data_IF_416574512743
#
_entry.id   IF_416574512743
#
_cell.length_a   1.000
_cell.length_b   1.000
_cell.length_c   1.000
_cell.angle_alpha   90.00
_cell.angle_beta   90.00
_cell.angle_gamma   90.00
#
_symmetry.space_group_name_H-M   'P 1'
#
loop_
_entity.id
_entity.type
_entity.pdbx_description
1 polymer ?
#
# COMPACT_ATOMS: atom_id res chain seq x y z
N UNK A 1 22.18 14.43 37.20
CA UNK A 1 20.60 12.97 37.21
C UNK A 1 20.74 13.06 35.49
N UNK A 2 21.41 12.07 35.30
CA UNK A 2 20.71 11.77 33.50
C UNK A 2 19.28 11.22 33.57
N UNK A 3 18.72 11.92 32.40
CA UNK A 3 17.27 11.31 32.27
C UNK A 3 17.64 10.43 31.27
N UNK A 4 16.54 8.96 31.57
CA UNK A 4 16.52 8.17 30.56
C UNK A 4 16.69 8.21 28.83
N UNK A 5 17.30 7.96 28.41
CA UNK A 5 17.40 7.82 26.58
C UNK A 5 16.78 6.91 26.19
N UNK A 6 15.56 6.13 26.75
CA UNK A 6 15.30 4.85 26.37
C UNK A 6 13.91 5.17 26.01
N UNK A 7 12.98 6.55 26.19
CA UNK A 7 11.93 7.41 25.69
C UNK A 7 11.96 7.67 24.18
N UNK A 8 12.52 8.11 24.02
CA UNK A 8 12.56 8.90 22.76
C UNK A 8 12.56 7.64 21.55
N UNK A 9 13.30 6.43 21.60
CA UNK A 9 13.22 5.90 20.20
C UNK A 9 11.58 4.65 20.13
N UNK A 10 10.91 4.76 21.02
CA UNK A 10 9.61 3.74 21.27
C UNK A 10 8.83 5.13 20.94
N UNK A 11 8.73 6.48 21.31
CA UNK A 11 8.05 7.56 20.69
C UNK A 11 8.22 7.97 19.09
N UNK A 12 9.05 7.71 18.85
CA UNK A 12 9.54 7.86 17.30
C UNK A 12 9.32 6.41 16.46
N UNK A 13 9.24 5.43 16.93
CA UNK A 13 8.69 4.16 16.03
C UNK A 13 7.17 4.22 16.15
N UNK A 14 6.39 4.57 17.67
CA UNK A 14 4.87 4.97 17.47
C UNK A 14 4.38 5.81 16.55
N UNK A 15 5.19 6.64 16.65
CA UNK A 15 4.78 8.06 15.58
C UNK A 15 4.71 7.61 14.27
N UNK A 16 5.77 6.90 13.87
CA UNK A 16 6.00 6.50 12.22
C UNK A 16 5.04 5.14 12.03
N UNK A 17 4.88 4.37 13.11
CA UNK A 17 3.67 3.44 12.97
C UNK A 17 2.36 4.04 12.01
N UNK A 18 1.91 5.05 12.88
CA UNK A 18 0.55 5.68 12.81
C UNK A 18 0.68 6.59 11.42
N UNK A 19 1.82 7.52 11.25
CA UNK A 19 1.96 7.22 9.53
C UNK A 19 1.85 6.53 8.53
N UNK A 20 2.53 4.98 8.92
CA UNK A 20 2.29 3.88 8.43
C UNK A 20 0.60 3.95 7.86
N UNK A 21 -0.07 3.92 8.82
CA UNK A 21 -1.30 3.48 9.34
C UNK A 21 -2.30 4.44 8.33
N UNK A 22 -2.06 6.07 8.23
CA UNK A 22 -2.22 6.66 7.66
C UNK A 22 -1.93 6.64 5.81
N UNK A 23 -0.60 6.19 5.72
CA UNK A 23 -0.30 6.15 3.99
C UNK A 23 -0.77 4.49 3.98
N UNK A 24 -0.94 3.37 4.80
CA UNK A 24 -1.55 2.59 4.07
C UNK A 24 -2.99 2.66 3.49
N UNK A 25 -4.24 3.27 4.54
CA UNK A 25 -5.26 3.80 3.85
C UNK A 25 -5.11 4.53 2.82
N UNK A 26 -4.69 5.78 2.41
CA UNK A 26 -4.74 6.47 1.24
C UNK A 26 -4.10 4.89 0.59
N UNK A 27 -3.51 4.20 -0.01
CA UNK A 27 -2.92 3.55 -0.42
C UNK A 27 -4.67 2.33 -1.05
N UNK A 28 -5.12 2.27 0.31
CA UNK A 28 -6.52 1.33 -0.14
C UNK A 28 -7.15 2.53 -0.92
N UNK A 29 -7.21 3.74 -0.65
CA UNK A 29 -8.80 4.79 -1.24
C UNK A 29 -8.13 4.84 -3.16
N UNK A 30 -6.62 5.20 -3.00
CA UNK A 30 -5.92 5.09 -4.38
C UNK A 30 -6.17 3.66 -5.21
N UNK A 31 -6.51 2.87 -4.58
CA UNK A 31 -6.46 1.41 -5.35
C UNK A 31 -8.26 1.59 -5.64
N UNK A 32 -9.21 1.75 -4.68
CA UNK A 32 -10.44 1.60 -5.27
C UNK A 32 -10.81 3.02 -6.26
N UNK A 33 -9.77 3.91 -5.96
CA UNK A 33 -10.09 5.31 -7.43
C UNK A 33 -9.76 4.28 -9.01
N UNK A 34 -8.44 3.27 -8.75
CA UNK A 34 -8.17 2.58 -9.65
C UNK A 34 -9.07 2.10 -10.42
N UNK A 35 -9.95 1.25 -9.19
CA UNK A 35 -10.80 0.34 -10.25
C UNK A 35 -12.16 0.67 -10.32
N UNK A 36 -12.87 1.57 -10.29
CA UNK A 36 -13.99 2.72 -10.29
C UNK A 36 -13.82 3.01 -12.01
N UNK A 37 -12.14 4.15 -11.74
CA UNK A 37 -11.66 4.42 -12.80
C UNK A 37 -11.63 3.22 -14.17
N UNK A 38 -10.96 2.37 -13.95
CA UNK A 38 -11.45 0.78 -14.63
C UNK A 38 -12.36 -0.02 -14.61
N UNK A 39 -13.90 0.17 -14.24
CA UNK A 39 -15.09 -0.70 -14.13
C UNK A 39 -15.41 0.75 -15.74
N UNK A 40 -15.64 2.13 -14.80
CA UNK A 40 -15.84 3.07 -16.02
C UNK A 40 -15.45 2.59 -17.39
N UNK A 41 -14.27 2.49 -17.55
CA UNK A 41 -13.19 2.45 -18.83
C UNK A 41 -14.43 0.60 -20.00
N UNK A 42 -14.11 -0.10 -18.90
CA UNK A 42 -15.30 -1.06 -19.32
C UNK A 42 -16.38 -0.63 -19.65
N UNK A 43 -17.62 -0.15 -19.05
CA UNK A 43 -18.80 0.37 -19.62
C UNK A 43 -18.62 1.79 -20.78
N UNK A 44 -17.83 1.93 -20.77
CA UNK A 44 -17.61 3.07 -21.80
C UNK A 44 -17.05 2.38 -23.50
N UNK A 45 -16.26 1.20 -23.17
CA UNK A 45 -15.46 0.23 -24.33
C UNK A 45 -16.71 -1.00 -24.43
N UNK A 46 -18.02 -1.49 -24.28
CA UNK A 46 -18.40 -2.54 -24.40
C UNK A 46 -18.22 -3.52 -25.76
N UNK A 47 -17.63 -3.08 -26.90
CA UNK A 47 -17.00 -3.82 -27.82
C UNK A 47 -15.82 -3.64 -28.17
N UNK A 48 -14.92 -3.21 -27.14
CA UNK A 48 -13.02 -3.57 -27.15
C UNK A 48 -12.74 -4.45 -27.69
N UNK A 49 -11.13 -4.38 -28.43
CA UNK A 49 -11.04 -5.56 -28.93
C UNK A 49 -9.97 -6.53 -27.94
N UNK A 50 -9.42 -7.51 -28.15
CA UNK A 50 -9.06 -8.43 -26.91
C UNK A 50 -8.07 -7.57 -26.20
N UNK A 51 -7.15 -6.67 -26.88
CA UNK A 51 -5.99 -5.78 -26.37
C UNK A 51 -6.63 -5.12 -24.63
N UNK A 52 -7.46 -4.56 -25.34
CA UNK A 52 -8.49 -3.90 -23.42
C UNK A 52 -8.83 -4.76 -22.47
N UNK A 53 -9.24 -5.70 -23.18
CA UNK A 53 -9.50 -7.06 -21.78
C UNK A 53 -8.32 -7.54 -21.37
N UNK A 54 -7.36 -7.75 -22.26
CA UNK A 54 -6.34 -7.99 -21.40
C UNK A 54 -5.71 -7.29 -20.68
N UNK A 55 -5.56 -5.86 -20.77
CA UNK A 55 -5.08 -5.14 -19.90
C UNK A 55 -6.02 -5.02 -18.81
N UNK A 56 -7.26 -4.94 -18.88
CA UNK A 56 -8.01 -4.68 -17.95
C UNK A 56 -8.52 -5.72 -16.95
N UNK A 57 -7.66 -7.24 -17.48
CA UNK A 57 -7.55 -8.68 -16.76
C UNK A 57 -6.38 -8.23 -16.11
N UNK A 58 -5.16 -7.76 -16.51
CA UNK A 58 -4.03 -7.60 -15.51
C UNK A 58 -4.18 -6.70 -14.46
N UNK A 59 -4.67 -5.42 -14.77
CA UNK A 59 -4.66 -4.58 -14.00
C UNK A 59 -6.05 -4.62 -13.07
N UNK A 60 -6.52 -5.67 -12.77
CA UNK A 60 -7.77 -6.23 -12.17
C UNK A 60 -6.92 -7.06 -11.45
N UNK A 61 -6.38 -8.12 -11.58
CA UNK A 61 -5.34 -8.97 -10.68
C UNK A 61 -4.55 -8.65 -9.84
N UNK A 62 -3.76 -7.40 -10.64
CA UNK A 62 -2.77 -6.50 -9.80
C UNK A 62 -3.55 -5.98 -8.41
N UNK A 63 -4.58 -5.16 -9.05
CA UNK A 63 -5.36 -4.79 -7.65
C UNK A 63 -5.95 -5.50 -6.76
N UNK A 64 -6.10 -6.45 -7.24
CA UNK A 64 -6.79 -7.73 -6.00
C UNK A 64 -5.55 -8.25 -5.47
N UNK A 65 -4.17 -8.24 -6.02
CA UNK A 65 -2.94 -9.01 -5.71
C UNK A 65 -2.29 -7.57 -3.86
N UNK A 66 -2.49 -6.37 -4.56
CA UNK A 66 -1.77 -5.45 -3.88
C UNK A 66 -3.02 -5.04 -2.84
N UNK A 67 -4.37 -5.22 -3.10
CA UNK A 67 -5.26 -5.19 -1.65
C UNK A 67 -5.15 -6.04 -0.88
N UNK A 68 -5.08 -7.33 -1.11
CA UNK A 68 -4.26 -8.36 -0.53
C UNK A 68 -3.25 -8.05 0.70
N UNK A 69 -2.00 -7.58 0.06
CA UNK A 69 -0.52 -7.35 0.39
C UNK A 69 -0.93 -5.65 1.33
N UNK A 70 -1.58 -4.97 0.90
CA UNK A 70 -2.05 -3.54 1.74
C UNK A 70 -2.83 -4.36 3.16
N UNK A 71 -4.21 -4.73 2.85
CA UNK A 71 -4.85 -5.47 3.88
C UNK A 71 -3.55 -6.16 5.03
N UNK A 72 -2.83 -7.22 4.53
CA UNK A 72 -1.64 -8.24 5.78
C UNK A 72 -0.56 -6.53 6.21
N UNK A 73 -0.34 -6.11 5.56
CA UNK A 73 0.96 -5.13 5.75
C UNK A 73 0.10 -3.94 6.89
N UNK A 74 -1.25 -3.77 7.03
CA UNK A 74 -1.69 -2.85 7.42
C UNK A 74 -1.95 -3.39 8.95
N UNK A 75 -2.71 -4.47 8.79
CA UNK A 75 -2.71 -5.67 10.25
C UNK A 75 -1.35 -5.61 10.90
N UNK A 76 -0.43 -6.01 10.18
CA UNK A 76 1.29 -6.11 11.00
C UNK A 76 1.13 -4.94 11.47
N UNK A 77 1.03 -3.54 10.73
CA UNK A 77 1.76 -1.89 11.42
C UNK A 77 0.64 -2.23 12.83
N UNK A 78 -0.66 -2.29 12.58
CA UNK A 78 -1.54 -2.63 13.82
C UNK A 78 -1.25 -2.96 14.70
N UNK A 79 -0.72 -4.04 14.57
CA UNK A 79 -0.62 -5.27 16.02
C UNK A 79 0.42 -4.93 16.55
N UNK A 80 1.30 -4.24 15.54
CA UNK A 80 2.73 -3.60 16.56
C UNK A 80 2.74 -2.38 17.27
N UNK A 81 1.79 -1.72 17.18
CA UNK A 81 1.47 -0.39 18.06
C UNK A 81 1.96 -0.33 19.46
N UNK A 82 1.17 -1.41 19.56
CA UNK A 82 0.92 -1.44 20.98
C UNK A 82 2.22 -2.30 21.78
N UNK A 83 3.52 -2.81 21.22
CA UNK A 83 4.35 -3.78 21.59
C UNK A 83 6.03 -3.36 20.92
N UNK A 84 6.01 -1.82 21.77
CA UNK A 84 7.39 -1.53 21.80
C UNK A 84 7.95 -1.67 22.47
N UNK A 85 7.85 -2.11 24.03
CA UNK A 85 9.00 -2.86 24.62
C UNK A 85 9.48 -4.42 24.16
N UNK A 86 8.94 -4.57 23.53
CA UNK A 86 10.12 -6.04 23.55
C UNK A 86 11.25 -6.48 23.16
N UNK A 87 11.81 -7.01 23.44
CA UNK A 87 13.67 -7.21 23.10
C UNK A 87 13.44 -7.93 21.34
N UNK A 88 12.34 -8.23 21.07
CA UNK A 88 12.61 -8.84 19.04
C UNK A 88 11.88 -7.17 18.10
N UNK A 89 11.58 -6.35 19.59
CA UNK A 89 11.51 -4.79 18.39
C UNK A 89 11.93 -4.23 17.24
N UNK A 90 13.45 -4.58 17.95
CA UNK A 90 13.81 -3.77 16.54
C UNK A 90 14.10 -4.68 15.24
N UNK A 91 14.16 -5.87 15.38
CA UNK A 91 13.97 -7.03 14.08
C UNK A 91 12.80 -6.69 13.59
N UNK A 92 11.72 -6.90 14.58
CA UNK A 92 10.36 -6.41 13.85
C UNK A 92 9.82 -5.41 13.36
N UNK A 93 10.48 -4.63 13.63
CA UNK A 93 10.51 -2.67 13.20
C UNK A 93 11.36 -2.81 11.88
N UNK A 94 12.28 -3.48 11.99
CA UNK A 94 13.23 -3.95 10.56
C UNK A 94 12.68 -4.15 9.68
N UNK A 95 11.86 -5.10 9.80
CA UNK A 95 10.86 -6.13 8.89
C UNK A 95 9.94 -4.71 8.29
N UNK A 96 9.37 -4.13 9.48
CA UNK A 96 7.99 -3.18 8.77
C UNK A 96 8.76 -2.32 7.96
N UNK A 97 9.77 -1.84 8.15
CA UNK A 97 10.45 -0.88 7.33
C UNK A 97 10.34 -1.46 5.92
N UNK A 98 11.04 -2.69 6.00
CA UNK A 98 11.24 -3.15 4.20
C UNK A 98 10.02 -3.34 3.74
N UNK A 99 8.73 -3.83 4.32
CA UNK A 99 7.84 -4.06 3.78
C UNK A 99 7.06 -2.81 3.62
N UNK A 100 7.40 -1.58 4.05
CA UNK A 100 6.44 -0.18 3.37
C UNK A 100 7.29 0.20 2.46
N UNK A 101 8.88 -0.04 2.50
CA UNK A 101 9.58 0.57 1.54
C UNK A 101 9.09 -0.33 -0.09
N UNK A 102 8.83 -1.96 -0.04
CA UNK A 102 8.85 -2.41 -0.84
C UNK A 102 7.18 -2.18 -1.30
N UNK A 103 6.47 -1.82 -0.58
CA UNK A 103 4.79 -1.25 -0.52
C UNK A 103 5.05 -0.41 -1.37
N UNK A 104 5.48 0.80 -1.24
CA UNK A 104 5.35 1.94 -1.78
C UNK A 104 5.82 2.13 -3.30
N UNK A 105 7.11 0.89 -3.24
CA UNK A 105 7.48 1.09 -4.60
C UNK A 105 6.56 0.31 -5.56
N UNK A 106 6.20 -0.88 -5.06
CA UNK A 106 5.33 -1.36 -6.03
C UNK A 106 3.81 -0.63 -6.42
N UNK A 107 3.46 0.02 -5.58
CA UNK A 107 2.17 0.98 -5.39
C UNK A 107 2.46 2.21 -6.48
N UNK A 108 4.03 2.85 -5.98
CA UNK A 108 3.90 4.07 -6.86
C UNK A 108 4.40 3.14 -8.73
N UNK A 109 4.96 1.80 -8.58
CA UNK A 109 5.18 1.79 -10.36
C UNK A 109 3.54 0.96 -11.01
N UNK A 110 2.54 0.70 -10.02
CA UNK A 110 1.40 -0.13 -10.45
C UNK A 110 0.85 1.44 -10.93
N UNK A 111 0.75 2.67 -9.77
CA UNK A 111 0.06 3.79 -10.32
C UNK A 111 0.25 3.98 -11.64
N UNK A 112 1.68 4.22 -11.88
CA UNK A 112 2.35 4.90 -12.83
C UNK A 112 1.80 4.20 -14.34
N UNK A 113 2.13 3.01 -14.18
CA UNK A 113 1.40 2.09 -15.49
C UNK A 113 -0.09 2.00 -15.56
N UNK A 114 -0.88 2.33 -14.49
CA UNK A 114 -2.09 2.43 -14.39
C UNK A 114 -2.66 3.73 -15.42
N UNK A 115 -1.92 4.64 -14.78
CA UNK A 115 -2.14 6.36 -15.53
C UNK A 115 -1.22 6.06 -16.93
N UNK A 116 0.01 5.73 -17.51
CA UNK A 116 0.18 5.51 -18.65
C UNK A 116 -0.65 4.47 -19.77
N UNK A 117 -1.68 3.47 -18.67
CA UNK A 117 -2.53 2.52 -19.79
C UNK A 117 -3.81 3.62 -19.90
N UNK A 118 -4.42 4.21 -18.95
CA UNK A 118 -5.57 5.45 -18.85
C UNK A 118 -5.09 6.00 -19.51
N UNK A 119 -3.66 6.65 -20.19
CA UNK A 119 -3.92 8.17 -21.15
C UNK A 119 -3.85 7.23 -22.67
N UNK A 120 -4.00 6.25 -22.68
CA UNK A 120 -3.86 5.40 -24.37
C UNK A 120 -5.34 5.20 -24.62
N UNK A 121 -6.08 5.26 -23.93
CA UNK A 121 -7.41 4.87 -23.53
C UNK A 121 -8.16 5.81 -23.66
N UNK A 122 -7.99 7.18 -23.15
CA UNK A 122 -8.85 8.63 -23.22
C UNK A 122 -8.27 9.31 -24.87
#
# INVERSE_FOLDING_TARGET
MNAPISDRSSDNSTFQLGEWMDELKFYELELKSCELTLEALVETNPTADGTLWKQVEHFQNQFILQGSNLHTLKWDVRRNLPVLESEAWPLQFGSLVSQMQTMRRIFFELLADFDRFFKNWL
#
